data_IF_913407882634
#
_entry.id   IF_913407882634
#
_cell.length_a   1.000
_cell.length_b   1.000
_cell.length_c   1.000
_cell.angle_alpha   90.00
_cell.angle_beta   90.00
_cell.angle_gamma   90.00
#
_symmetry.space_group_name_H-M   'P 1'
#
loop_
_entity.id
_entity.type
_entity.pdbx_description
1 polymer ?
#
# COMPACT_ATOMS: atom_id res chain seq x y z
N UNK A 1 -18.56 41.38 46.64
CA UNK A 1 -19.99 41.84 46.31
C UNK A 1 -19.82 41.81 44.60
N UNK A 2 -18.96 42.30 44.32
CA UNK A 2 -18.87 43.18 42.47
C UNK A 2 -18.21 41.87 41.97
N UNK A 3 -17.44 40.71 42.34
CA UNK A 3 -17.16 40.11 41.55
C UNK A 3 -18.26 38.85 40.86
N UNK A 4 -18.77 38.79 41.77
CA UNK A 4 -20.28 37.48 41.50
C UNK A 4 -21.42 37.77 40.29
N UNK A 5 -21.09 39.29 40.53
CA UNK A 5 -22.13 39.97 39.57
C UNK A 5 -21.63 40.42 38.38
N UNK A 6 -20.66 39.86 38.48
CA UNK A 6 -19.58 40.12 37.16
C UNK A 6 -19.42 38.61 36.50
N UNK A 7 -19.50 37.52 37.07
CA UNK A 7 -19.73 36.18 36.42
C UNK A 7 -21.27 36.10 36.27
N UNK A 8 -21.82 36.31 36.77
CA UNK A 8 -23.63 36.73 36.39
C UNK A 8 -23.58 37.06 35.07
N UNK A 9 -23.00 38.30 34.55
CA UNK A 9 -23.28 39.19 33.86
C UNK A 9 -22.26 38.38 32.76
N UNK A 10 -21.46 37.88 32.66
CA UNK A 10 -20.63 36.73 31.94
C UNK A 10 -21.16 35.78 30.99
N UNK A 11 -21.93 35.03 32.06
CA UNK A 11 -22.75 34.12 31.86
C UNK A 11 -23.90 34.69 31.26
N UNK A 12 -24.53 35.29 31.61
CA UNK A 12 -25.96 35.64 30.69
C UNK A 12 -25.39 36.19 29.51
N UNK A 13 -24.36 36.56 29.45
CA UNK A 13 -23.91 37.01 27.83
C UNK A 13 -23.68 36.07 27.18
N UNK A 14 -22.96 35.03 27.91
CA UNK A 14 -22.00 33.83 27.04
C UNK A 14 -23.78 32.59 26.80
N UNK A 15 -24.29 32.64 27.18
CA UNK A 15 -25.85 31.91 27.00
C UNK A 15 -26.69 33.22 26.06
N UNK A 16 -26.92 34.02 26.10
CA UNK A 16 -27.50 34.79 25.10
C UNK A 16 -26.52 35.05 23.68
N UNK A 17 -25.06 34.48 23.64
CA UNK A 17 -24.31 34.23 22.20
C UNK A 17 -24.86 33.00 21.77
N UNK A 18 -25.26 32.29 22.78
CA UNK A 18 -25.13 30.61 22.32
C UNK A 18 -26.39 30.61 22.24
N UNK A 19 -27.21 31.10 22.15
CA UNK A 19 -29.07 31.51 21.92
C UNK A 19 -29.25 31.67 20.76
N UNK A 20 -28.42 33.17 20.44
CA UNK A 20 -28.60 33.45 19.36
C UNK A 20 -27.15 32.93 18.01
N UNK A 21 -26.51 32.47 18.63
CA UNK A 21 -25.42 31.38 17.48
C UNK A 21 -26.19 29.69 17.03
N UNK A 22 -27.06 29.37 18.05
CA UNK A 22 -28.15 28.17 17.36
C UNK A 22 -28.27 28.11 16.38
N UNK A 23 -29.74 29.17 16.11
CA UNK A 23 -30.37 29.06 15.52
C UNK A 23 -29.40 29.69 13.80
N UNK A 24 -28.47 30.35 13.95
CA UNK A 24 -27.51 31.09 12.90
C UNK A 24 -27.00 30.42 12.29
N UNK A 25 -26.19 29.24 13.57
CA UNK A 25 -25.65 27.54 12.99
C UNK A 25 -26.74 27.18 11.86
N UNK A 26 -27.95 26.91 12.69
CA UNK A 26 -28.78 25.66 11.49
C UNK A 26 -29.44 26.23 10.67
N UNK A 27 -29.64 27.54 10.44
CA UNK A 27 -29.79 28.17 9.00
C UNK A 27 -28.36 27.90 8.29
N UNK A 28 -27.28 28.16 8.74
CA UNK A 28 -25.74 27.59 7.56
C UNK A 28 -25.94 26.47 7.23
N UNK A 29 -26.15 25.65 8.07
CA UNK A 29 -26.24 24.38 7.42
C UNK A 29 -27.16 24.03 6.77
N UNK A 30 -28.51 24.57 7.13
CA UNK A 30 -29.79 24.27 6.32
C UNK A 30 -29.32 24.86 4.41
N UNK A 31 -28.84 25.70 4.97
CA UNK A 31 -28.08 26.61 3.26
C UNK A 31 -27.18 25.53 2.98
N UNK A 32 -26.05 24.99 3.63
CA UNK A 32 -25.46 24.46 3.02
C UNK A 32 -25.91 22.55 2.34
N UNK A 33 -26.49 22.51 3.16
CA UNK A 33 -27.61 21.22 2.47
C UNK A 33 -28.12 21.23 1.20
N UNK A 34 -29.03 22.60 1.03
CA UNK A 34 -29.10 22.77 -0.42
C UNK A 34 -28.32 23.46 -1.25
N UNK A 35 -27.05 23.62 -0.76
CA UNK A 35 -25.75 23.72 -2.16
C UNK A 35 -25.57 22.59 -2.34
N UNK A 36 -25.60 21.70 -1.44
CA UNK A 36 -24.65 20.57 -1.57
C UNK A 36 -25.78 19.78 -2.61
N UNK A 37 -27.02 19.69 -2.55
CA UNK A 37 -28.03 19.04 -3.12
C UNK A 37 -27.46 19.91 -4.38
N UNK A 38 -28.15 20.97 -4.51
CA UNK A 38 -28.02 21.68 -6.25
C UNK A 38 -26.55 21.53 -6.80
N UNK A 39 -25.45 21.04 -6.51
CA UNK A 39 -24.37 20.56 -7.03
C UNK A 39 -24.38 18.95 -7.85
N UNK A 40 -24.03 18.40 -6.29
CA UNK A 40 -24.85 17.08 -6.56
C UNK A 40 -26.08 16.68 -7.67
N UNK A 41 -27.00 17.23 -7.97
CA UNK A 41 -27.79 17.50 -8.57
C UNK A 41 -27.50 17.87 -10.25
N UNK A 42 -27.39 18.84 -10.28
CA UNK A 42 -25.76 19.69 -11.23
C UNK A 42 -25.23 19.27 -11.91
N UNK A 43 -24.32 18.13 -11.19
CA UNK A 43 -23.06 17.04 -11.69
C UNK A 43 -24.17 16.15 -12.59
N UNK A 44 -25.14 15.15 -11.47
CA UNK A 44 -25.56 14.14 -11.97
C UNK A 44 -26.52 14.23 -13.53
N UNK A 45 -27.21 15.22 -13.09
CA UNK A 45 -27.63 15.69 -15.28
C UNK A 45 -26.93 16.15 -16.02
N UNK A 46 -25.76 16.75 -15.21
CA UNK A 46 -24.16 16.90 -16.54
C UNK A 46 -24.10 15.17 -16.85
N UNK A 47 -24.11 14.36 -16.02
CA UNK A 47 -23.70 12.90 -16.38
C UNK A 47 -24.42 11.89 -17.23
N UNK A 48 -26.06 12.39 -16.83
CA UNK A 48 -26.76 11.89 -17.80
C UNK A 48 -27.28 12.18 -19.07
N UNK A 49 -27.43 13.92 -18.92
CA UNK A 49 -26.96 14.00 -20.63
C UNK A 49 -26.11 13.97 -21.33
N UNK A 50 -25.02 13.68 -20.74
CA UNK A 50 -24.17 13.12 -21.65
C UNK A 50 -24.12 11.61 -21.78
N UNK A 51 -24.33 10.68 -21.23
CA UNK A 51 -24.69 9.33 -21.48
C UNK A 51 -25.74 9.91 -22.46
N UNK A 52 -26.75 9.96 -22.61
CA UNK A 52 -28.00 10.51 -23.29
C UNK A 52 -27.32 10.98 -24.76
N UNK A 53 -26.79 11.98 -24.67
CA UNK A 53 -26.04 12.49 -26.58
C UNK A 53 -25.63 11.09 -26.99
N UNK A 54 -24.53 10.78 -26.61
CA UNK A 54 -23.54 9.31 -26.33
C UNK A 54 -24.64 8.31 -27.72
N UNK A 55 -25.94 8.16 -26.47
CA UNK A 55 -26.87 7.49 -26.79
C UNK A 55 -27.91 7.60 -28.40
N UNK A 56 -27.88 9.03 -28.51
CA UNK A 56 -28.62 9.47 -29.46
C UNK A 56 -27.94 9.72 -30.50
N UNK A 57 -26.84 10.19 -30.30
CA UNK A 57 -25.45 9.96 -31.75
C UNK A 57 -25.26 8.01 -32.05
N UNK A 58 -25.47 7.70 -31.53
CA UNK A 58 -25.20 5.85 -31.93
C UNK A 58 -26.77 5.77 -32.72
N UNK A 59 -27.94 6.33 -32.49
CA UNK A 59 -28.87 6.07 -33.10
C UNK A 59 -29.16 7.06 -34.51
N UNK A 60 -27.83 7.98 -34.59
CA UNK A 60 -28.08 8.88 -35.72
C UNK A 60 -29.03 10.05 -35.78
N UNK A 61 -29.49 10.28 -34.25
CA UNK A 61 -30.26 11.78 -34.02
C UNK A 61 -29.23 12.74 -34.20
N UNK A 62 -28.19 13.53 -34.67
CA UNK A 62 -27.27 14.40 -34.69
C UNK A 62 -27.68 15.66 -33.66
N UNK A 63 -28.55 15.86 -34.22
CA UNK A 63 -29.37 17.26 -33.87
C UNK A 63 -29.83 17.34 -32.36
N UNK A 64 -30.10 16.45 -31.65
CA UNK A 64 -30.55 15.72 -30.15
C UNK A 64 -29.37 15.30 -29.66
N UNK A 65 -28.16 14.91 -30.22
CA UNK A 65 -27.60 14.43 -29.40
C UNK A 65 -26.47 15.80 -29.33
N UNK A 66 -25.90 16.82 -30.73
CA UNK A 66 -25.40 17.93 -30.22
C UNK A 66 -26.38 18.79 -28.87
N UNK A 67 -27.66 18.97 -28.96
CA UNK A 67 -28.40 20.25 -27.62
C UNK A 67 -28.39 19.03 -26.62
N UNK A 68 -28.31 17.85 -26.65
CA UNK A 68 -27.81 17.38 -25.08
C UNK A 68 -26.61 17.13 -24.02
N UNK A 69 -25.63 17.63 -25.59
CA UNK A 69 -24.31 17.80 -24.89
C UNK A 69 -24.04 19.34 -24.75
N UNK A 70 -24.47 20.05 -25.04
CA UNK A 70 -24.63 21.35 -24.93
C UNK A 70 -24.73 22.10 -23.57
N UNK A 71 -26.10 21.46 -23.55
CA UNK A 71 -27.03 21.37 -22.03
C UNK A 71 -26.13 20.79 -21.01
N UNK A 72 -25.37 19.68 -21.19
CA UNK A 72 -24.42 19.07 -20.52
C UNK A 72 -23.37 19.97 -19.87
N UNK A 73 -22.89 20.56 -20.93
CA UNK A 73 -21.62 21.56 -20.71
C UNK A 73 -22.02 22.94 -19.51
N UNK A 74 -23.70 23.07 -20.81
CA UNK A 74 -24.39 24.29 -19.34
C UNK A 74 -24.22 23.88 -17.81
N UNK A 75 -24.88 22.78 -17.58
CA UNK A 75 -25.15 22.70 -16.18
C UNK A 75 -23.47 21.98 -15.21
N UNK A 76 -22.43 21.77 -16.09
CA UNK A 76 -21.15 21.46 -15.81
C UNK A 76 -20.48 23.19 -15.36
N UNK A 77 -20.49 23.71 -16.05
CA UNK A 77 -20.42 25.23 -15.90
C UNK A 77 -20.91 25.68 -14.66
N UNK A 78 -22.33 25.71 -14.75
CA UNK A 78 -22.94 26.23 -13.34
C UNK A 78 -22.52 25.99 -12.15
N UNK A 79 -22.05 24.33 -11.84
CA UNK A 79 -21.14 23.47 -10.42
C UNK A 79 -19.98 24.23 -9.88
N UNK A 80 -19.27 24.66 -11.74
CA UNK A 80 -18.16 24.77 -11.34
C UNK A 80 -18.09 26.27 -10.58
N UNK A 81 -18.45 27.32 -11.29
CA UNK A 81 -19.07 29.07 -11.42
C UNK A 81 -19.59 28.76 -9.66
N UNK A 82 -20.23 27.79 -8.85
CA UNK A 82 -20.85 27.75 -7.74
C UNK A 82 -19.73 26.94 -6.66
N UNK A 83 -18.73 26.39 -7.43
CA UNK A 83 -17.65 26.00 -6.59
C UNK A 83 -16.20 26.64 -6.55
N UNK A 84 -15.99 27.72 -7.80
CA UNK A 84 -14.96 29.15 -7.58
C UNK A 84 -15.51 29.86 -5.98
N UNK A 85 -16.75 30.56 -6.55
CA UNK A 85 -17.23 31.22 -5.80
C UNK A 85 -17.16 31.04 -3.87
N UNK A 86 -17.45 29.52 -3.74
CA UNK A 86 -17.51 28.91 -2.44
C UNK A 86 -16.26 29.23 -2.13
N UNK A 87 -15.09 28.48 -3.01
CA UNK A 87 -13.73 28.31 -2.87
C UNK A 87 -13.00 30.02 -2.06
N UNK A 88 -13.14 31.04 -2.89
CA UNK A 88 -13.01 32.04 -2.32
C UNK A 88 -13.63 32.77 -1.80
N UNK A 89 -14.82 32.18 -1.03
CA UNK A 89 -15.67 32.90 -0.03
C UNK A 89 -14.80 32.25 1.48
N UNK A 90 -14.79 30.87 1.50
CA UNK A 90 -14.45 29.68 2.59
C UNK A 90 -13.71 28.29 1.86
N UNK A 91 -12.38 28.46 2.04
CA UNK A 91 -11.81 27.54 1.18
C UNK A 91 -12.18 25.90 2.21
N UNK A 92 -11.94 25.90 4.07
CA UNK A 92 -12.44 24.88 4.41
C UNK A 92 -13.84 24.14 4.20
N UNK A 93 -14.60 25.39 4.15
CA UNK A 93 -15.65 25.18 4.09
C UNK A 93 -16.17 24.08 2.61
N UNK A 94 -15.77 24.95 1.76
CA UNK A 94 -16.43 24.19 0.26
C UNK A 94 -15.39 22.47 0.14
N UNK A 95 -14.44 22.72 0.66
CA UNK A 95 -13.66 21.15 0.78
C UNK A 95 -14.20 20.69 1.62
N UNK A 96 -14.90 20.81 2.62
CA UNK A 96 -15.53 19.93 3.65
C UNK A 96 -17.07 19.18 2.71
N UNK A 97 -17.40 20.42 2.05
CA UNK A 97 -19.10 20.12 1.28
C UNK A 97 -18.54 19.81 0.55
N UNK A 98 -17.41 19.45 -0.32
CA UNK A 98 -17.28 18.39 -1.82
C UNK A 98 -16.95 17.06 -1.30
N UNK A 99 -16.68 16.69 0.03
CA UNK A 99 -16.50 15.36 0.62
C UNK A 99 -17.47 14.40 1.32
N UNK A 100 -18.38 15.82 1.60
CA UNK A 100 -19.77 15.60 2.31
C UNK A 100 -20.68 14.40 1.06
N UNK A 101 -21.18 13.52 2.06
CA UNK A 101 -21.83 12.45 0.84
C UNK A 101 -23.22 12.78 0.72
N UNK A 102 -23.92 13.22 -0.50
CA UNK A 102 -25.40 13.49 -0.63
C UNK A 102 -26.29 12.05 -1.20
N UNK A 103 -27.00 11.93 -0.65
CA UNK A 103 -28.21 11.12 -1.74
C UNK A 103 -29.52 11.72 -2.52
N UNK A 104 -28.87 11.49 -3.52
CA UNK A 104 -29.92 12.39 -4.81
C UNK A 104 -30.16 10.95 -5.90
N UNK A 105 -31.28 11.27 -6.12
CA UNK A 105 -32.08 9.71 -7.14
C UNK A 105 -31.54 8.32 -6.95
N UNK A 106 -31.18 7.60 -5.39
CA UNK A 106 -30.71 6.75 -4.79
C UNK A 106 -29.22 6.81 -5.28
N UNK A 107 -28.93 7.49 -5.22
CA UNK A 107 -27.24 8.05 -5.44
C UNK A 107 -26.34 8.68 -4.37
N UNK A 108 -26.03 7.57 -3.75
CA UNK A 108 -25.30 7.69 -2.43
C UNK A 108 -23.38 8.08 -2.85
N UNK A 109 -23.14 9.40 -2.97
CA UNK A 109 -21.84 9.72 -3.29
C UNK A 109 -21.70 11.35 -2.83
N UNK A 110 -20.31 11.55 -2.64
CA UNK A 110 -19.99 13.06 -2.34
C UNK A 110 -19.20 13.40 -3.89
N UNK A 111 -19.87 14.86 -4.07
CA UNK A 111 -19.98 15.74 -5.16
C UNK A 111 -18.57 15.16 -6.12
N UNK A 112 -17.01 15.08 -5.00
CA UNK A 112 -15.84 14.88 -5.68
C UNK A 112 -15.51 13.91 -6.35
N UNK A 113 -16.25 12.41 -5.64
CA UNK A 113 -16.55 11.58 -5.80
C UNK A 113 -16.42 11.15 -7.15
N UNK A 114 -18.05 11.58 -7.55
CA UNK A 114 -19.16 11.45 -8.62
C UNK A 114 -18.72 12.31 -9.96
N UNK A 115 -17.65 13.54 -9.44
CA UNK A 115 -17.24 14.37 -10.36
C UNK A 115 -16.16 13.36 -11.47
N UNK A 116 -15.21 13.01 -10.21
CA UNK A 116 -13.76 12.20 -10.66
C UNK A 116 -14.61 11.13 -11.14
N UNK A 117 -15.41 10.14 -11.44
CA UNK A 117 -15.98 8.75 -11.52
C UNK A 117 -16.78 9.11 -13.24
N UNK A 118 -17.19 10.21 -12.75
CA UNK A 118 -17.92 10.53 -14.96
C UNK A 118 -17.01 11.17 -15.54
N UNK A 119 -15.67 12.09 -15.03
CA UNK A 119 -14.90 12.75 -15.82
C UNK A 119 -13.96 11.98 -16.16
N UNK A 120 -13.47 11.14 -15.25
CA UNK A 120 -12.15 10.66 -15.96
C UNK A 120 -12.54 9.60 -16.80
N UNK A 121 -13.61 8.54 -16.67
CA UNK A 121 -13.87 7.63 -17.68
C UNK A 121 -14.29 8.58 -19.58
N UNK A 122 -15.08 9.82 -19.17
CA UNK A 122 -15.56 10.09 -20.39
C UNK A 122 -14.28 10.77 -21.07
N UNK A 123 -13.29 11.00 -20.57
CA UNK A 123 -11.67 11.79 -21.15
C UNK A 123 -10.73 10.51 -21.94
N UNK A 124 -11.01 9.38 -21.46
CA UNK A 124 -10.51 8.13 -21.88
C UNK A 124 -10.94 8.14 -23.12
N UNK A 125 -12.56 7.60 -23.52
CA UNK A 125 -13.27 7.19 -24.51
C UNK A 125 -13.06 8.53 -25.21
N UNK A 126 -13.07 9.46 -25.18
CA UNK A 126 -13.51 10.91 -26.34
C UNK A 126 -12.09 11.20 -27.41
N UNK A 127 -10.61 10.90 -26.29
CA UNK A 127 -9.49 11.39 -27.44
C UNK A 127 -8.84 10.17 -27.26
N UNK A 128 -8.17 9.09 -28.20
CA UNK A 128 -7.26 7.83 -27.59
C UNK A 128 -5.93 8.77 -27.61
N UNK A 129 -5.69 10.06 -28.02
CA UNK A 129 -3.98 10.81 -27.84
C UNK A 129 -4.13 10.52 -26.24
N UNK A 130 -5.29 11.29 -25.90
CA UNK A 130 -5.22 11.86 -23.97
C UNK A 130 -5.51 10.56 -23.45
N UNK A 131 -5.74 9.27 -23.85
CA UNK A 131 -5.92 8.14 -23.33
C UNK A 131 -4.37 7.51 -22.41
N UNK A 132 -3.49 7.55 -23.20
CA UNK A 132 -2.01 7.23 -22.59
C UNK A 132 -1.64 8.52 -21.41
N UNK A 133 -2.55 9.57 -21.58
CA UNK A 133 -1.85 10.66 -20.72
C UNK A 133 -2.29 10.75 -19.31
N UNK A 134 -4.16 9.88 -19.35
CA UNK A 134 -4.28 9.84 -18.02
C UNK A 134 -3.86 8.81 -16.79
N UNK A 135 -3.68 8.98 -15.67
CA UNK A 135 -3.15 8.69 -14.38
C UNK A 135 -3.47 7.16 -14.60
N UNK A 136 -5.13 6.67 -14.71
CA UNK A 136 -5.17 5.08 -14.37
C UNK A 136 -4.68 4.77 -15.73
N UNK A 137 -4.71 4.67 -16.71
CA UNK A 137 -4.04 4.25 -17.81
C UNK A 137 -2.62 3.67 -17.22
N UNK A 138 -1.79 4.94 -17.27
CA UNK A 138 -0.46 5.21 -17.04
C UNK A 138 -0.30 4.08 -15.46
N UNK A 139 -1.10 3.93 -14.77
CA UNK A 139 -1.09 2.88 -13.80
C UNK A 139 -1.41 1.39 -13.85
N UNK A 140 -2.23 1.44 -14.92
CA UNK A 140 -2.50 -0.17 -15.33
C UNK A 140 -1.60 -0.70 -15.85
N UNK A 141 -1.02 0.20 -17.01
CA UNK A 141 -0.15 -0.01 -17.78
C UNK A 141 1.49 0.12 -17.56
N UNK A 142 1.89 0.15 -15.86
CA UNK A 142 2.70 -0.43 -15.12
C UNK A 142 2.41 -1.48 -13.99
N UNK A 143 1.59 -1.43 -14.06
CA UNK A 143 1.12 -3.14 -13.51
C UNK A 143 0.93 -4.40 -13.95
N UNK A 144 0.51 -4.09 -15.06
CA UNK A 144 0.31 -4.87 -17.10
C UNK A 144 2.55 -5.07 -17.00
N UNK A 145 2.77 -3.83 -16.88
CA UNK A 145 4.46 -4.35 -16.87
C UNK A 145 5.13 -5.12 -16.08
N UNK A 146 4.68 -4.96 -14.37
CA UNK A 146 4.98 -5.49 -13.42
C UNK A 146 4.44 -6.95 -13.49
N UNK A 147 3.33 -7.32 -13.84
CA UNK A 147 2.86 -8.44 -13.72
C UNK A 147 4.03 -9.60 -14.44
N UNK A 148 4.44 -8.60 -16.20
CA UNK A 148 5.18 -9.71 -16.63
C UNK A 148 6.77 -9.88 -16.24
N UNK A 149 7.06 -8.46 -15.52
CA UNK A 149 8.43 -8.61 -14.97
C UNK A 149 8.22 -9.96 -14.01
N UNK A 150 7.22 -10.44 -13.07
CA UNK A 150 7.07 -11.36 -12.05
C UNK A 150 6.88 -12.72 -12.75
N UNK A 151 6.57 -12.53 -13.95
CA UNK A 151 6.18 -14.11 -14.83
C UNK A 151 7.79 -14.43 -14.76
N UNK A 152 8.69 -13.48 -15.83
CA UNK A 152 9.76 -13.27 -16.25
C UNK A 152 10.88 -13.46 -15.36
N UNK A 153 10.80 -13.34 -13.94
CA UNK A 153 11.37 -13.19 -12.66
C UNK A 153 11.60 -14.56 -12.35
N UNK A 154 10.41 -15.08 -11.90
CA UNK A 154 9.74 -16.60 -11.93
C UNK A 154 10.75 -17.43 -12.93
N UNK A 155 10.49 -17.40 -14.00
CA UNK A 155 10.93 -18.28 -14.80
C UNK A 155 12.25 -17.83 -14.50
N UNK A 156 13.03 -16.94 -14.72
CA UNK A 156 14.67 -16.55 -14.14
C UNK A 156 14.72 -17.41 -12.77
N UNK A 157 14.25 -16.98 -11.77
CA UNK A 157 14.42 -18.15 -10.22
C UNK A 157 14.57 -19.40 -10.90
N UNK A 158 13.32 -20.00 -11.37
CA UNK A 158 13.26 -21.37 -11.46
C UNK A 158 13.87 -22.14 -12.62
N UNK A 159 14.29 -21.25 -14.06
CA UNK A 159 15.84 -22.31 -14.78
C UNK A 159 16.73 -21.87 -13.68
N UNK A 160 17.50 -23.20 -13.88
CA UNK A 160 18.36 -23.11 -13.13
C UNK A 160 19.62 -22.03 -13.74
N UNK A 161 19.92 -21.18 -12.44
CA UNK A 161 21.47 -20.39 -13.29
C UNK A 161 22.72 -21.22 -13.06
N UNK A 162 22.60 -22.81 -12.77
CA UNK A 162 23.54 -23.39 -13.44
C UNK A 162 24.36 -24.26 -14.31
N UNK A 163 23.52 -24.74 -15.06
CA UNK A 163 22.90 -25.78 -16.19
C UNK A 163 23.73 -25.00 -17.55
N UNK A 164 25.03 -25.79 -18.03
CA UNK A 164 25.24 -25.58 -19.22
C UNK A 164 23.73 -24.85 -20.49
N UNK A 165 22.91 -25.16 -19.71
CA UNK A 165 21.60 -24.64 -20.53
C UNK A 165 21.96 -23.02 -20.52
N UNK A 166 22.44 -22.29 -19.53
CA UNK A 166 22.37 -21.07 -19.29
C UNK A 166 23.15 -20.08 -20.94
N UNK A 167 23.47 -21.48 -21.59
CA UNK A 167 24.16 -20.87 -22.98
C UNK A 167 22.73 -20.50 -23.91
N UNK A 168 21.70 -21.03 -23.70
CA UNK A 168 20.67 -20.58 -24.42
C UNK A 168 20.02 -19.15 -24.13
N UNK A 169 20.45 -17.93 -25.19
CA UNK A 169 20.28 -16.54 -24.73
C UNK A 169 19.17 -16.17 -24.50
N UNK A 170 17.85 -17.06 -24.05
CA UNK A 170 16.99 -16.71 -23.64
C UNK A 170 16.74 -16.25 -21.95
N UNK A 171 17.39 -16.95 -21.05
CA UNK A 171 17.71 -17.14 -20.02
C UNK A 171 18.40 -15.84 -19.33
N UNK A 172 19.54 -15.16 -20.19
CA UNK A 172 20.04 -13.88 -20.01
C UNK A 172 19.16 -13.16 -20.22
N UNK A 173 18.44 -12.68 -21.36
CA UNK A 173 17.18 -11.94 -22.07
C UNK A 173 16.46 -11.50 -20.28
N UNK A 174 15.50 -13.02 -20.35
CA UNK A 174 15.52 -12.84 -18.58
C UNK A 174 15.93 -12.05 -17.27
N UNK A 175 16.48 -11.92 -16.91
CA UNK A 175 18.20 -11.75 -16.11
C UNK A 175 17.93 -10.09 -16.66
N UNK A 176 18.28 -9.72 -17.64
CA UNK A 176 18.28 -8.61 -18.20
C UNK A 176 17.53 -7.78 -18.00
N UNK A 177 16.15 -8.05 -18.08
CA UNK A 177 14.76 -7.71 -18.43
C UNK A 177 14.39 -7.40 -16.76
N UNK A 178 14.52 -8.37 -15.88
CA UNK A 178 14.26 -8.30 -14.54
C UNK A 178 15.15 -6.92 -14.05
N UNK A 179 16.46 -6.66 -14.64
CA UNK A 179 17.43 -5.79 -13.84
C UNK A 179 17.40 -4.46 -14.49
N UNK A 180 16.71 -4.43 -15.85
CA UNK A 180 16.30 -3.00 -16.69
C UNK A 180 15.26 -2.58 -15.50
N UNK A 181 13.70 -3.01 -15.37
CA UNK A 181 12.59 -3.44 -15.22
C UNK A 181 12.92 -2.47 -13.60
N UNK A 182 13.80 -3.57 -12.79
CA UNK A 182 13.85 -3.07 -11.26
C UNK A 182 14.98 -2.01 -11.26
N UNK A 183 16.16 -1.46 -12.00
CA UNK A 183 16.55 -0.25 -12.15
C UNK A 183 15.64 0.95 -12.60
N UNK A 184 15.00 1.17 -13.36
CA UNK A 184 13.53 1.99 -13.68
C UNK A 184 13.10 2.16 -12.21
N UNK A 185 11.94 1.10 -12.12
CA UNK A 185 11.40 1.44 -10.83
C UNK A 185 11.93 2.03 -9.50
N UNK A 186 13.11 1.46 -9.14
CA UNK A 186 14.29 2.12 -7.69
C UNK A 186 14.20 3.52 -8.60
N UNK A 187 14.75 4.00 -9.43
CA UNK A 187 14.66 5.12 -10.08
C UNK A 187 13.77 6.36 -9.71
N UNK A 188 12.50 5.80 -9.85
CA UNK A 188 11.46 6.23 -10.06
C UNK A 188 11.05 6.38 -8.22
N UNK A 189 11.28 5.47 -7.97
CA UNK A 189 10.78 5.24 -6.16
C UNK A 189 12.07 6.62 -5.48
N UNK A 190 12.92 6.48 -6.27
CA UNK A 190 14.05 7.11 -5.45
C UNK A 190 13.72 8.82 -5.79
N UNK A 191 13.12 9.13 -6.79
CA UNK A 191 12.54 10.22 -7.19
C UNK A 191 11.59 11.03 -5.99
N UNK A 192 10.70 9.73 -6.37
CA UNK A 192 9.56 10.12 -4.97
C UNK A 192 10.09 10.10 -3.71
N UNK A 193 10.87 9.42 -3.48
CA UNK A 193 10.92 9.64 -2.09
C UNK A 193 12.03 11.22 -1.80
N UNK A 194 12.76 11.58 -2.68
CA UNK A 194 13.62 12.82 -2.41
C UNK A 194 12.92 13.89 -2.68
N UNK A 195 12.06 13.93 -3.95
CA UNK A 195 11.55 14.98 -4.53
C UNK A 195 11.84 15.80 -5.59
N UNK A 196 13.19 15.23 -6.13
CA UNK A 196 13.80 15.95 -6.63
C UNK A 196 13.59 17.01 -8.37
N UNK A 197 12.39 16.13 -8.22
CA UNK A 197 11.44 16.34 -9.66
C UNK A 197 10.25 16.45 -9.83
N UNK A 198 9.44 17.00 -8.48
CA UNK A 198 8.17 17.07 -8.19
C UNK A 198 7.78 18.57 -8.40
N UNK A 199 7.72 18.94 -9.76
CA UNK A 199 7.05 20.00 -10.07
C UNK A 199 5.92 20.44 -8.84
N UNK A 200 5.77 20.78 -7.80
CA UNK A 200 4.87 21.57 -7.14
C UNK A 200 4.85 22.41 -5.65
N UNK A 201 5.42 23.04 -5.21
CA UNK A 201 4.64 24.13 -4.27
C UNK A 201 4.03 23.87 -2.90
N UNK A 202 4.81 22.57 -2.40
CA UNK A 202 4.69 22.07 -0.76
C UNK A 202 5.78 22.47 -0.09
N UNK A 203 6.39 23.33 0.40
CA UNK A 203 7.23 23.81 1.69
C UNK A 203 8.48 23.13 1.89
N UNK A 204 9.31 24.41 1.93
CA UNK A 204 10.29 23.85 2.31
C UNK A 204 10.60 22.98 3.36
N UNK A 205 10.16 21.99 3.79
CA UNK A 205 10.45 21.52 4.95
C UNK A 205 11.44 20.19 4.79
N UNK A 206 12.45 20.42 5.58
CA UNK A 206 13.75 19.15 6.10
C UNK A 206 13.37 18.11 5.36
N UNK A 207 14.13 17.35 4.46
CA UNK A 207 14.39 16.27 3.29
C UNK A 207 13.83 15.03 4.35
N UNK A 208 14.49 15.03 5.92
CA UNK A 208 14.56 14.24 6.91
C UNK A 208 12.93 13.59 7.40
N UNK A 209 11.95 15.28 7.07
CA UNK A 209 10.77 15.16 7.82
C UNK A 209 9.48 14.14 6.50
N UNK A 210 10.57 14.44 5.03
CA UNK A 210 9.49 13.80 4.54
C UNK A 210 9.75 12.45 4.21
N UNK A 211 11.07 11.66 4.62
CA UNK A 211 12.00 10.51 4.65
C UNK A 211 10.85 9.78 5.74
N UNK A 212 10.95 10.64 6.85
CA UNK A 212 10.49 9.88 7.90
C UNK A 212 8.66 9.43 7.74
N UNK A 213 8.04 10.28 7.13
CA UNK A 213 5.98 10.38 6.51
C UNK A 213 6.33 8.89 5.61
N UNK A 214 7.44 8.97 4.50
CA UNK A 214 7.41 7.89 3.35
C UNK A 214 7.95 6.94 4.42
N UNK A 215 8.08 6.35 5.23
CA UNK A 215 8.73 5.31 5.93
C UNK A 215 7.75 4.89 7.14
N UNK A 216 6.63 5.64 7.23
CA UNK A 216 5.57 5.21 8.14
C UNK A 216 4.64 4.47 7.64
N UNK A 217 4.46 4.72 5.78
CA UNK A 217 3.68 3.88 5.05
C UNK A 217 3.78 2.23 4.45
N UNK A 218 3.12 1.48 5.19
CA UNK A 218 3.37 0.22 5.12
C UNK A 218 4.10 -0.15 3.37
N UNK A 219 3.30 -0.18 2.69
CA UNK A 219 4.15 0.06 1.05
C UNK A 219 5.33 0.45 0.77
N UNK A 220 5.11 1.97 1.38
CA UNK A 220 6.71 2.02 1.18
C UNK A 220 7.91 1.34 1.66
N UNK A 221 7.75 0.50 3.08
CA UNK A 221 8.30 -0.20 3.49
C UNK A 221 8.44 -1.43 2.99
N UNK A 222 7.45 -2.03 2.17
CA UNK A 222 7.37 -3.48 1.49
C UNK A 222 8.58 -3.21 0.14
N UNK A 223 8.12 -2.19 -0.62
CA UNK A 223 9.02 -1.37 -1.64
C UNK A 223 10.41 -1.33 -1.34
N UNK A 224 10.87 -0.65 -0.43
CA UNK A 224 11.82 -0.22 0.39
C UNK A 224 12.84 -1.44 0.76
N UNK A 225 12.31 -2.93 1.21
CA UNK A 225 12.53 -4.10 1.38
C UNK A 225 12.75 -4.65 -0.18
N UNK A 226 12.00 -4.95 -0.85
CA UNK A 226 12.08 -5.04 -2.03
C UNK A 226 13.46 -4.83 -2.74
N UNK A 227 13.40 -3.90 -2.94
CA UNK A 227 14.68 -2.99 -4.10
C UNK A 227 15.92 -4.18 -2.86
N UNK A 228 16.34 -3.59 -1.47
CA UNK A 228 17.46 -3.91 -0.84
C UNK A 228 17.43 -5.18 -0.80
N UNK A 229 16.19 -6.40 -1.16
CA UNK A 229 16.71 -7.94 -1.28
C UNK A 229 17.36 -7.78 -2.75
N UNK A 230 16.53 -7.68 -3.33
CA UNK A 230 17.05 -7.41 -4.90
C UNK A 230 18.37 -6.95 -5.25
N UNK A 231 18.68 -6.10 -4.50
CA UNK A 231 20.33 -5.36 -4.08
C UNK A 231 21.27 -5.89 -4.05
N UNK A 232 20.97 -6.68 -3.16
CA UNK A 232 22.01 -7.60 -1.95
C UNK A 232 22.06 -8.92 -2.99
N UNK A 233 20.82 -9.39 -3.76
CA UNK A 233 20.90 -10.88 -4.57
C UNK A 233 21.89 -10.53 -5.59
N UNK A 234 21.88 -9.69 -6.18
CA UNK A 234 22.49 -9.00 -7.43
C UNK A 234 24.36 -8.58 -6.80
N UNK A 235 24.25 -7.99 -5.64
CA UNK A 235 25.88 -8.18 -5.07
C UNK A 235 26.64 -8.98 -4.95
N UNK A 236 25.78 -10.28 -4.45
CA UNK A 236 26.11 -11.62 -3.95
C UNK A 236 26.58 -12.30 -5.50
N UNK A 237 25.72 -12.29 -6.45
CA UNK A 237 25.84 -13.13 -7.49
C UNK A 237 27.14 -12.84 -8.36
N UNK A 238 27.24 -10.73 -8.63
CA UNK A 238 28.81 -10.34 -8.72
C UNK A 238 29.83 -10.71 -8.33
N UNK A 239 30.16 -10.79 -6.94
CA UNK A 239 31.22 -10.67 -6.14
C UNK A 239 31.44 -12.41 -6.01
N UNK A 240 31.05 -13.85 -6.05
CA UNK A 240 31.17 -15.14 -5.99
C UNK A 240 30.88 -15.82 -6.66
N UNK A 241 31.58 -15.38 -7.84
CA UNK A 241 31.25 -16.35 -9.20
C UNK A 241 31.57 -18.13 -9.03
N UNK A 242 31.87 -18.62 -8.10
CA UNK A 242 32.77 -20.21 -8.23
C UNK A 242 31.75 -21.48 -7.35
N UNK A 243 31.21 -20.72 -5.99
CA UNK A 243 30.99 -21.89 -5.07
C UNK A 243 29.81 -21.61 -4.08
N UNK A 244 29.48 -20.74 -4.64
CA UNK A 244 28.00 -19.64 -4.11
C UNK A 244 26.39 -19.31 -4.50
N UNK A 245 26.14 -20.10 -5.65
CA UNK A 245 25.19 -20.28 -6.32
C UNK A 245 23.90 -20.70 -5.73
N UNK A 246 23.96 -21.38 -5.23
CA UNK A 246 23.16 -21.75 -4.06
C UNK A 246 22.25 -20.77 -2.82
N UNK A 247 23.70 -19.78 -2.47
CA UNK A 247 23.21 -18.79 -1.44
C UNK A 247 22.35 -17.82 -2.47
N UNK A 248 23.25 -17.41 -3.81
CA UNK A 248 22.34 -16.46 -4.67
C UNK A 248 20.87 -16.98 -5.15
N UNK A 249 20.68 -17.95 -5.26
CA UNK A 249 19.60 -18.30 -5.91
C UNK A 249 18.55 -18.06 -4.81
N UNK A 250 18.81 -18.30 -3.25
CA UNK A 250 17.89 -18.15 -2.17
C UNK A 250 17.55 -16.56 -2.15
N UNK A 251 18.40 -16.10 -2.58
CA UNK A 251 18.72 -14.51 -2.33
C UNK A 251 17.11 -14.14 -3.28
N UNK A 252 17.85 -14.37 -4.51
CA UNK A 252 16.52 -14.20 -5.46
C UNK A 252 15.23 -14.36 -5.25
N UNK A 253 14.81 -16.20 -4.74
CA UNK A 253 13.90 -16.75 -4.46
C UNK A 253 13.12 -15.85 -3.15
N UNK A 254 13.79 -15.29 -2.31
CA UNK A 254 13.17 -14.55 -1.54
C UNK A 254 12.81 -13.12 -1.88
N UNK A 255 13.72 -12.68 -2.52
CA UNK A 255 13.44 -11.39 -3.36
C UNK A 255 12.09 -11.00 -3.97
N UNK A 256 12.22 -12.74 -4.52
CA UNK A 256 10.70 -12.78 -6.16
C UNK A 256 9.44 -12.40 -4.78
N UNK A 257 9.54 -13.46 -3.60
CA UNK A 257 8.47 -13.52 -2.70
C UNK A 257 8.00 -12.20 -2.02
N UNK A 258 8.88 -11.30 -1.86
CA UNK A 258 8.47 -10.44 -1.65
C UNK A 258 8.04 -9.01 -2.45
N UNK A 259 8.50 -9.06 -3.65
CA UNK A 259 8.61 -8.77 -5.28
C UNK A 259 6.36 -9.12 -5.26
N UNK A 260 6.38 -10.51 -5.03
CA UNK A 260 4.79 -11.17 -5.50
C UNK A 260 4.09 -9.80 -3.98
N UNK A 261 4.50 -10.10 -2.84
CA UNK A 261 3.49 -9.31 -2.02
C UNK A 261 3.33 -8.00 -2.19
N UNK A 262 4.26 -6.96 -3.08
CA UNK A 262 4.76 -5.69 -3.25
C UNK A 262 3.22 -5.59 -4.62
N UNK A 263 3.43 -6.76 -5.53
CA UNK A 263 2.24 -6.60 -6.44
C UNK A 263 0.78 -6.42 -6.08
N UNK A 264 0.35 -7.21 -4.76
CA UNK A 264 -0.98 -6.69 -4.14
C UNK A 264 -1.27 -5.33 -4.33
N UNK A 265 -0.47 -4.34 -3.95
CA UNK A 265 -0.55 -2.45 -4.09
C UNK A 265 -2.14 -2.68 -5.33
N UNK A 266 -1.67 -3.21 -6.35
CA UNK A 266 -2.29 -3.65 -7.64
C UNK A 266 -4.06 -2.92 -7.22
N UNK A 267 -4.19 -4.21 -6.21
CA UNK A 267 -5.61 -4.38 -5.86
C UNK A 267 -6.20 -3.13 -5.06
N UNK A 268 -5.27 -2.58 -4.38
CA UNK A 268 -6.06 -1.00 -4.08
C UNK A 268 -6.63 -0.32 -4.55
N UNK A 269 -6.74 0.17 -6.19
CA UNK A 269 -7.45 0.83 -7.20
C UNK A 269 -8.95 0.25 -6.92
N UNK A 270 -9.04 -1.41 -6.77
CA UNK A 270 -9.88 -1.87 -7.69
C UNK A 270 -11.27 -2.08 -6.33
N UNK A 271 -12.13 -1.24 -6.81
CA UNK A 271 -13.42 -1.13 -6.08
C UNK A 271 -13.69 -1.85 -4.75
N UNK A 272 -13.60 -3.08 -5.13
CA UNK A 272 -13.94 -4.31 -4.16
C UNK A 272 -13.15 -4.69 -3.18
N UNK A 273 -11.74 -4.75 -3.82
CA UNK A 273 -10.66 -5.67 -3.43
C UNK A 273 -10.07 -4.37 -2.43
N UNK A 274 -9.85 -3.08 -2.89
CA UNK A 274 -9.16 -2.16 -1.67
C UNK A 274 -9.77 -2.05 -0.45
N UNK A 275 -10.81 -1.88 -0.13
CA UNK A 275 -11.36 -1.84 1.13
C UNK A 275 -10.68 -2.93 2.16
N UNK A 276 -10.92 -4.38 1.34
CA UNK A 276 -10.82 -5.44 2.00
C UNK A 276 -8.91 -5.21 2.47
N UNK A 277 -8.67 -4.94 1.45
CA UNK A 277 -7.10 -5.10 1.94
C UNK A 277 -6.52 -3.98 2.84
N UNK A 278 -7.00 -3.19 2.72
CA UNK A 278 -6.86 -1.61 3.48
C UNK A 278 -7.66 -2.23 5.52
N UNK A 279 -8.38 -3.38 4.87
CA UNK A 279 -8.83 -3.90 6.55
C UNK A 279 -7.88 -4.85 6.67
N UNK A 280 -7.20 -5.65 5.87
CA UNK A 280 -6.00 -6.66 6.13
C UNK A 280 -4.84 -6.11 6.57
N UNK A 281 -4.41 -4.45 6.42
CA UNK A 281 -3.29 -4.10 6.54
C UNK A 281 -3.47 -3.63 7.69
N UNK A 282 -4.85 -2.96 8.37
CA UNK A 282 -4.88 -2.30 9.30
C UNK A 282 -5.09 -3.88 10.75
N UNK A 283 -5.67 -4.90 10.75
CA UNK A 283 -5.80 -5.85 11.13
C UNK A 283 -4.16 -6.51 11.51
N UNK A 284 -3.06 -6.82 10.50
CA UNK A 284 -2.11 -7.07 10.55
C UNK A 284 -1.23 -6.04 11.41
N UNK A 285 -1.30 -4.99 11.72
CA UNK A 285 -1.03 -3.99 12.77
C UNK A 285 -0.92 -4.36 14.39
N UNK A 286 -2.31 -4.57 14.65
CA UNK A 286 -2.65 -5.86 15.51
C UNK A 286 -2.44 -6.84 15.90
N UNK A 287 -2.14 -7.45 14.77
CA UNK A 287 -1.67 -9.13 15.07
C UNK A 287 -0.04 -8.93 15.03
N UNK A 288 0.52 -8.16 14.54
CA UNK A 288 1.91 -8.24 15.15
C UNK A 288 2.20 -8.02 16.80
N UNK A 289 1.40 -7.29 17.33
CA UNK A 289 1.72 -7.10 18.41
C UNK A 289 1.27 -8.69 19.70
N UNK A 290 -0.08 -9.23 19.16
CA UNK A 290 -0.06 -10.12 19.27
C UNK A 290 1.09 -11.47 19.20
N UNK A 291 1.51 -11.43 18.16
CA UNK A 291 2.54 -12.38 17.96
C UNK A 291 3.80 -12.48 18.45
N UNK A 292 4.38 -10.97 19.50
CA UNK A 292 5.50 -10.87 20.24
C UNK A 292 5.00 -11.76 21.32
N UNK A 293 3.54 -11.38 21.81
CA UNK A 293 3.23 -12.43 23.20
C UNK A 293 3.20 -13.84 22.82
N UNK A 294 2.61 -14.25 21.66
CA UNK A 294 2.86 -16.11 21.74
C UNK A 294 4.39 -16.47 21.15
N UNK A 295 5.44 -15.17 20.73
CA UNK A 295 6.38 -15.61 20.85
C UNK A 295 7.28 -16.18 21.69
N UNK A 296 7.11 -15.69 23.03
CA UNK A 296 7.46 -15.37 24.48
C UNK A 296 6.85 -16.79 24.77
N UNK A 297 5.82 -17.17 24.52
CA UNK A 297 5.04 -18.40 25.39
C UNK A 297 5.83 -19.55 24.26
N UNK A 298 5.99 -19.36 22.97
CA UNK A 298 6.70 -20.42 22.29
C UNK A 298 8.33 -21.08 22.19
N UNK A 299 9.29 -19.96 23.05
CA UNK A 299 10.45 -19.82 23.61
C UNK A 299 10.58 -20.67 24.45
N UNK A 300 9.28 -19.72 25.90
CA UNK A 300 9.43 -20.61 27.15
C UNK A 300 9.18 -22.49 27.04
N UNK A 301 8.04 -22.62 26.19
CA UNK A 301 7.80 -24.52 25.64
C UNK A 301 9.12 -24.63 25.34
N UNK A 302 9.64 -24.27 23.44
CA UNK A 302 10.39 -24.42 23.34
C UNK A 302 11.93 -24.85 24.13
N UNK A 303 12.18 -23.97 24.90
CA UNK A 303 13.27 -24.06 26.08
C UNK A 303 13.24 -25.60 27.29
N UNK A 304 11.67 -25.18 27.37
CA UNK A 304 11.58 -26.42 28.48
C UNK A 304 12.05 -28.06 27.68
N UNK A 305 11.67 -28.05 26.52
CA UNK A 305 11.85 -29.74 25.88
C UNK A 305 12.74 -29.56 25.79
N UNK A 306 13.69 -28.80 25.22
CA UNK A 306 15.29 -28.82 25.15
C UNK A 306 15.94 -29.12 25.96
N UNK A 307 15.53 -28.82 26.96
CA UNK A 307 16.55 -28.84 28.30
C UNK A 307 15.98 -30.46 28.60
N UNK A 308 15.16 -31.02 28.73
CA UNK A 308 14.36 -32.43 29.11
C UNK A 308 14.89 -33.49 28.17
N UNK A 309 14.49 -33.15 27.01
CA UNK A 309 14.90 -34.09 26.05
C UNK A 309 16.40 -34.23 25.47
N UNK A 310 17.41 -33.10 25.83
CA UNK A 310 18.98 -33.09 25.34
C UNK A 310 19.44 -32.42 26.76
N UNK A 311 19.83 -32.79 28.08
CA UNK A 311 20.00 -32.27 28.83
C UNK A 311 22.27 -32.27 28.49
N UNK A 312 22.50 -31.06 28.91
CA UNK A 312 24.10 -31.05 29.14
C UNK A 312 24.51 -30.67 27.77
N UNK A 313 23.54 -30.14 27.33
CA UNK A 313 24.09 -30.20 25.61
C UNK A 313 24.99 -28.66 25.52
N UNK A 314 26.22 -28.16 24.97
CA UNK A 314 26.45 -27.20 25.61
C UNK A 314 26.83 -26.07 24.07
N UNK A 315 26.21 -26.66 23.01
CA UNK A 315 25.91 -25.47 21.90
C UNK A 315 25.06 -25.00 21.71
N UNK A 316 24.63 -23.90 22.09
CA UNK A 316 23.22 -23.38 21.47
C UNK A 316 23.64 -22.68 19.71
N UNK A 317 24.68 -22.61 19.86
CA UNK A 317 25.61 -21.81 18.27
C UNK A 317 26.62 -22.75 17.56
N UNK A 318 26.74 -23.64 17.90
CA UNK A 318 28.03 -24.65 16.90
C UNK A 318 27.42 -24.64 15.95
N UNK A 319 28.08 -24.63 14.67
CA UNK A 319 27.60 -24.81 13.64
C UNK A 319 27.16 -24.03 12.58
N UNK A 320 27.08 -24.20 11.26
CA UNK A 320 26.74 -23.48 10.14
C UNK A 320 25.11 -22.66 10.56
N UNK A 321 24.92 -21.58 10.14
CA UNK A 321 23.64 -20.90 10.36
C UNK A 321 22.31 -21.74 10.32
N UNK A 322 22.40 -22.60 9.38
CA UNK A 322 21.41 -23.20 9.28
C UNK A 322 20.54 -24.22 10.22
N UNK A 323 22.15 -24.92 10.93
CA UNK A 323 22.12 -26.12 11.35
C UNK A 323 21.68 -25.25 12.91
N UNK A 324 21.53 -24.48 13.26
CA UNK A 324 21.69 -23.80 14.44
C UNK A 324 20.40 -24.47 15.14
N UNK A 325 20.84 -24.85 16.77
CA UNK A 325 19.84 -25.08 17.32
C UNK A 325 18.65 -24.78 18.16
N UNK A 326 18.70 -23.28 17.76
CA UNK A 326 17.84 -22.47 17.99
C UNK A 326 16.56 -22.59 16.97
N UNK A 327 17.13 -22.78 16.51
CA UNK A 327 15.97 -23.48 15.20
C UNK A 327 14.73 -24.72 15.39
N UNK A 328 15.86 -25.62 16.22
CA UNK A 328 15.18 -26.46 16.96
C UNK A 328 14.11 -26.39 17.88
N UNK A 329 14.42 -25.10 18.43
CA UNK A 329 13.79 -24.66 19.72
C UNK A 329 12.17 -24.34 19.31
N UNK A 330 12.38 -23.42 18.34
CA UNK A 330 11.15 -22.75 17.90
C UNK A 330 10.21 -23.41 17.12
N UNK A 331 11.11 -24.83 16.25
CA UNK A 331 10.51 -25.46 15.71
C UNK A 331 9.09 -26.20 16.25
N UNK A 332 9.64 -26.82 17.14
CA UNK A 332 8.29 -27.77 17.41
C UNK A 332 6.84 -27.26 18.34
N UNK A 333 7.57 -26.34 19.24
CA UNK A 333 5.97 -25.67 19.78
C UNK A 333 5.52 -24.51 18.68
N UNK A 334 6.21 -24.01 17.64
CA UNK A 334 5.44 -23.46 16.62
C UNK A 334 4.68 -23.94 15.67
N UNK A 335 4.69 -25.52 15.34
CA UNK A 335 3.91 -26.31 14.84
C UNK A 335 2.59 -27.06 15.49
N UNK A 336 3.15 -27.02 16.78
CA UNK A 336 2.16 -27.35 17.78
C UNK A 336 0.85 -26.35 17.79
N UNK A 337 1.11 -25.19 17.49
CA UNK A 337 0.10 -24.02 17.47
C UNK A 337 -0.77 -24.51 16.25
N UNK A 338 -0.19 -24.63 15.42
CA UNK A 338 -1.23 -25.47 14.06
C UNK A 338 -1.82 -26.80 14.04
N UNK A 339 -1.76 -27.01 15.40
CA UNK A 339 -2.16 -28.91 15.64
C UNK A 339 -1.15 -30.25 15.37
N UNK A 340 0.19 -29.55 14.88
CA UNK A 340 0.76 -30.59 14.33
C UNK A 340 1.70 -30.95 16.03
N UNK A 341 1.54 -32.36 16.18
CA UNK A 341 2.08 -32.67 17.51
C UNK A 341 3.16 -33.46 17.49
N UNK A 342 3.87 -33.95 16.36
CA UNK A 342 5.20 -34.99 16.54
C UNK A 342 5.19 -35.68 17.86
N UNK A 343 4.57 -36.23 17.98
CA UNK A 343 4.39 -36.95 19.44
C UNK A 343 5.67 -38.21 19.93
N UNK A 344 5.84 -38.68 18.42
CA UNK A 344 6.76 -39.71 18.40
C UNK A 344 8.30 -38.97 18.58
N UNK A 345 8.38 -38.13 18.17
CA UNK A 345 10.03 -37.00 18.97
C UNK A 345 9.65 -36.34 20.25
N UNK A 346 8.84 -36.65 20.22
CA UNK A 346 8.39 -35.90 21.94
C UNK A 346 8.87 -37.01 22.92
N UNK A 347 7.94 -38.01 22.75
CA UNK A 347 8.02 -39.24 23.44
C UNK A 347 9.66 -39.75 23.64
N UNK A 348 10.80 -39.51 22.58
CA UNK A 348 12.33 -40.12 22.57
C UNK A 348 12.09 -41.71 22.29
N UNK A 349 11.37 -41.76 21.32
CA UNK A 349 11.22 -43.03 21.28
C UNK A 349 11.68 -42.95 19.56
N UNK A 350 11.85 -41.82 19.07
CA UNK A 350 12.87 -41.76 17.76
C UNK A 350 14.45 -42.32 17.41
N UNK A 351 14.95 -43.27 17.48
CA UNK A 351 16.21 -43.74 17.68
C UNK A 351 16.82 -43.80 16.51
N UNK A 352 16.01 -43.14 15.38
CA UNK A 352 16.54 -43.55 13.74
C UNK A 352 18.07 -42.79 14.06
N UNK A 353 19.16 -42.85 13.29
CA UNK A 353 20.45 -42.20 12.95
C UNK A 353 20.87 -41.21 14.47
N UNK A 354 20.90 -41.84 15.78
CA UNK A 354 21.09 -40.81 16.81
C UNK A 354 22.26 -41.75 17.79
N UNK A 355 23.60 -41.10 18.67
CA UNK A 355 24.15 -42.13 19.36
C UNK A 355 24.28 -40.88 20.91
N UNK A 356 24.31 -42.38 21.96
CA UNK A 356 24.10 -41.67 23.34
C UNK A 356 25.56 -41.10 23.58
N UNK A 357 26.46 -41.81 22.95
CA UNK A 357 27.74 -41.41 23.26
C UNK A 357 28.65 -40.00 23.00
N UNK A 358 29.03 -39.64 24.67
CA UNK A 358 29.19 -37.87 24.51
C UNK A 358 30.36 -37.72 23.71
N UNK A 359 31.28 -37.91 23.44
CA UNK A 359 32.63 -38.25 22.10
C UNK A 359 32.20 -38.07 20.65
N UNK A 360 31.06 -38.93 20.51
CA UNK A 360 30.98 -38.94 19.36
C UNK A 360 30.41 -38.09 18.23
N UNK A 361 28.92 -37.13 19.53
CA UNK A 361 28.09 -36.38 18.92
C UNK A 361 28.73 -34.93 19.22
N UNK A 362 29.43 -35.60 20.13
CA UNK A 362 30.73 -33.41 20.10
C UNK A 362 31.48 -33.25 19.08
N UNK A 363 32.32 -34.77 18.17
CA UNK A 363 33.47 -34.45 17.35
C UNK A 363 32.48 -34.18 16.06
N UNK A 364 31.38 -35.23 15.76
CA UNK A 364 30.53 -35.20 14.37
C UNK A 364 29.15 -34.39 14.58
N UNK A 365 29.18 -33.03 14.21
CA UNK A 365 28.02 -32.29 13.66
C UNK A 365 26.98 -32.94 12.63
N UNK A 366 27.30 -34.23 12.29
CA UNK A 366 26.19 -34.79 11.54
C UNK A 366 25.62 -35.54 12.41
N UNK A 367 26.08 -36.54 13.70
CA UNK A 367 25.24 -37.25 14.58
C UNK A 367 24.89 -36.55 15.29
N UNK A 368 23.29 -36.76 15.79
CA UNK A 368 22.91 -36.34 16.49
C UNK A 368 22.65 -37.10 18.25
N UNK A 369 22.32 -36.26 19.07
CA UNK A 369 22.06 -37.19 20.21
C UNK A 369 20.67 -37.43 20.29
N UNK A 370 20.53 -38.91 20.86
CA UNK A 370 19.22 -39.23 21.24
C UNK A 370 18.33 -38.72 21.97
N UNK A 371 17.28 -38.06 21.84
CA UNK A 371 15.84 -37.40 22.27
C UNK A 371 16.27 -38.55 23.83
N UNK A 372 16.05 -38.22 24.84
CA UNK A 372 15.74 -38.85 26.29
C UNK A 372 13.74 -38.74 26.61
N UNK A 373 13.69 -40.14 26.87
CA UNK A 373 11.95 -40.46 27.26
C UNK A 373 12.21 -39.67 28.78
N UNK A 374 11.15 -38.77 28.64
CA UNK A 374 10.56 -37.93 29.84
C UNK A 374 8.85 -37.57 29.46
N UNK A 375 8.29 -38.14 30.33
CA UNK A 375 6.58 -37.94 30.40
C UNK A 375 6.33 -36.59 30.97
N UNK A 376 7.10 -35.62 31.88
CA UNK A 376 6.89 -34.00 31.72
C UNK A 376 7.01 -33.26 30.83
N UNK A 377 7.45 -33.72 29.50
CA UNK A 377 7.59 -33.01 28.27
C UNK A 377 6.34 -33.38 27.83
N UNK A 378 5.84 -34.80 27.49
CA UNK A 378 4.27 -34.87 27.32
C UNK A 378 3.40 -34.11 27.89
N UNK A 379 3.26 -34.11 29.09
CA UNK A 379 2.45 -33.46 30.02
C UNK A 379 2.19 -32.20 29.31
N UNK A 380 3.28 -30.95 29.58
CA UNK A 380 3.98 -29.72 29.30
C UNK A 380 3.67 -29.70 27.91
N UNK A 381 3.67 -30.24 26.64
CA UNK A 381 2.99 -30.45 25.67
C UNK A 381 1.62 -30.53 25.56
N UNK A 382 0.74 -31.40 26.30
CA UNK A 382 -0.52 -31.58 26.88
C UNK A 382 -1.69 -29.93 27.13
N UNK A 383 -0.71 -29.46 28.30
CA UNK A 383 -0.94 -28.02 28.43
C UNK A 383 -0.90 -27.10 27.49
N UNK A 384 0.23 -26.97 27.31
CA UNK A 384 0.42 -26.03 25.84
C UNK A 384 -0.40 -26.04 24.66
N UNK A 385 -0.67 -27.39 24.54
CA UNK A 385 -1.64 -27.30 23.28
C UNK A 385 -3.04 -26.85 23.63
N UNK A 386 -3.67 -27.39 25.46
CA UNK A 386 -4.73 -26.43 25.82
C UNK A 386 -4.61 -24.82 25.48
N UNK A 387 -3.64 -24.43 26.38
CA UNK A 387 -3.71 -22.67 26.12
C UNK A 387 -3.75 -22.08 24.83
N UNK A 388 -2.83 -23.00 23.97
CA UNK A 388 -2.78 -22.38 22.53
C UNK A 388 -4.10 -22.10 22.18
N UNK A 389 -4.46 -23.47 21.88
CA UNK A 389 -5.66 -23.63 20.92
C UNK A 389 -6.88 -22.84 21.87
N UNK A 390 -7.29 -22.87 22.80
CA UNK A 390 -7.95 -22.54 23.84
C UNK A 390 -8.20 -21.06 24.15
N UNK A 391 -6.88 -20.83 23.80
CA UNK A 391 -7.23 -19.33 24.72
C UNK A 391 -6.00 -18.61 23.58
N UNK A 392 -4.94 -18.48 23.18
CA UNK A 392 -3.86 -17.66 21.95
C UNK A 392 -4.74 -17.82 20.92
N UNK A 393 -5.07 -18.88 20.37
CA UNK A 393 -5.59 -18.78 19.17
C UNK A 393 -6.78 -18.18 18.85
N UNK A 394 -7.79 -18.48 19.65
CA UNK A 394 -9.06 -17.91 20.06
C UNK A 394 -8.89 -16.49 20.25
N UNK A 395 -8.34 -15.71 20.91
CA UNK A 395 -7.89 -14.30 21.44
C UNK A 395 -7.53 -13.74 20.18
N UNK A 396 -6.79 -13.77 19.02
CA UNK A 396 -6.46 -13.51 17.89
C UNK A 396 -7.95 -13.38 17.23
N UNK A 397 -8.47 -14.79 17.29
CA UNK A 397 -9.46 -14.31 16.41
C UNK A 397 -11.31 -13.35 16.76
N UNK A 398 -10.73 -12.98 18.47
CA UNK A 398 -11.76 -12.18 18.73
C UNK A 398 -11.17 -10.68 18.38
N UNK A 399 -9.47 -10.56 18.79
CA UNK A 399 -9.02 -9.58 17.64
C UNK A 399 -9.40 -8.89 17.15
N UNK A 400 -8.91 -9.86 16.06
CA UNK A 400 -9.89 -9.52 14.10
C UNK A 400 -10.95 -9.04 14.52
N UNK A 401 -11.98 -10.48 15.45
CA UNK A 401 -13.40 -9.78 14.64
C UNK A 401 -13.55 -7.98 15.90
N UNK A 402 -12.57 -8.17 16.65
CA UNK A 402 -12.79 -6.47 17.12
C UNK A 402 -12.69 -5.68 16.30
N UNK A 403 -11.66 -5.58 16.05
CA UNK A 403 -10.18 -4.87 14.95
C UNK A 403 -11.54 -4.56 13.32
N UNK A 404 -12.06 -5.88 12.29
CA UNK A 404 -13.03 -6.14 11.49
C UNK A 404 -13.71 -4.68 11.57
N UNK A 405 -14.66 -5.24 12.62
CA UNK A 405 -15.88 -4.15 12.67
C UNK A 405 -15.51 -2.70 13.13
N UNK A 406 -14.74 -2.54 13.76
CA UNK A 406 -13.96 -1.01 14.31
C UNK A 406 -13.19 -0.15 12.49
N UNK A 407 -12.71 -1.14 11.61
CA UNK A 407 -12.30 -0.98 10.36
C UNK A 407 -13.27 -0.96 10.01
N UNK A 408 -14.14 -1.53 9.47
CA UNK A 408 -15.19 -1.99 8.43
C UNK A 408 -15.59 -0.39 8.18
N UNK A 409 -16.29 0.04 9.14
CA UNK A 409 -17.06 1.41 9.45
C UNK A 409 -16.44 3.02 8.38
N UNK A 410 -15.03 2.68 8.72
CA UNK A 410 -13.93 3.40 8.14
C UNK A 410 -13.43 3.37 6.79
N UNK A 411 -13.25 1.50 6.50
CA UNK A 411 -12.27 1.10 5.43
C UNK A 411 -12.68 2.23 4.28
N UNK A 412 -13.87 2.21 3.81
CA UNK A 412 -14.58 3.08 2.66
C UNK A 412 -13.73 4.35 2.46
N UNK A 413 -14.15 5.41 3.22
CA UNK A 413 -13.35 6.62 3.90
C UNK A 413 -11.31 6.10 3.50
N UNK A 414 -11.57 6.08 3.91
CA UNK A 414 -9.61 5.50 4.31
C UNK A 414 -9.33 4.89 2.92
N UNK A 415 -10.06 4.27 2.18
CA UNK A 415 -9.89 3.77 0.63
C UNK A 415 -9.97 5.06 -0.10
N UNK A 416 -11.06 5.74 -0.49
CA UNK A 416 -11.17 6.90 -0.97
C UNK A 416 -10.02 7.53 -1.07
N UNK A 417 -9.38 7.89 0.10
CA UNK A 417 -8.18 8.65 0.34
C UNK A 417 -7.08 7.93 -0.15
N UNK A 418 -6.54 6.73 0.29
CA UNK A 418 -5.29 5.65 -0.52
C UNK A 418 -5.65 6.17 -1.74
N UNK A 419 -7.03 5.57 -2.80
CA UNK A 419 -6.78 5.82 -3.89
C UNK A 419 -6.67 6.99 -4.60
N UNK A 420 -7.04 8.28 -3.78
CA UNK A 420 -6.42 9.59 -4.49
C UNK A 420 -5.25 9.79 -4.27
N UNK A 421 -4.53 9.27 -3.32
CA UNK A 421 -3.23 9.46 -3.42
C UNK A 421 -2.08 8.79 -4.60
N UNK A 422 -2.53 7.38 -4.75
CA UNK A 422 -2.30 6.44 -5.45
C UNK A 422 -2.23 7.78 -6.89
N UNK A 423 -3.74 7.61 -7.12
CA UNK A 423 -3.73 8.46 -8.23
C UNK A 423 -3.15 9.71 -9.01
N UNK A 424 -2.65 10.89 -8.00
CA UNK A 424 -2.44 11.86 -8.35
C UNK A 424 -1.16 11.55 -8.03
N UNK A 425 -0.10 10.72 -7.37
CA UNK A 425 1.63 10.58 -8.15
C UNK A 425 1.28 9.72 -9.21
N UNK A 426 0.65 8.96 -9.91
CA UNK A 426 0.74 8.44 -11.12
C UNK A 426 0.15 9.73 -12.15
N UNK A 427 -0.57 10.71 -11.63
CA UNK A 427 -0.14 11.88 -12.80
C UNK A 427 1.36 12.73 -13.56
N UNK A 428 2.15 11.91 -12.86
CA UNK A 428 3.40 12.79 -13.05
C UNK A 428 4.25 11.32 -13.05
N UNK A 429 4.15 10.46 -12.40
CA UNK A 429 4.74 9.04 -12.52
C UNK A 429 4.75 8.52 -13.77
N UNK A 430 5.89 8.14 -14.81
CA UNK A 430 6.40 7.52 -15.73
C UNK A 430 6.40 5.81 -15.35
N UNK A 431 5.38 5.47 -16.82
CA UNK A 431 5.47 3.50 -16.25
C UNK A 431 7.15 3.00 -16.57
N UNK A 432 7.67 2.27 -15.49
CA UNK A 432 8.92 1.62 -15.80
C UNK A 432 8.53 0.24 -16.97
N UNK A 433 9.27 0.33 -17.76
CA UNK A 433 10.54 0.38 -18.28
C UNK A 433 11.19 1.86 -19.06
N UNK A 434 9.98 2.15 -19.03
CA UNK A 434 9.83 3.40 -20.39
C UNK A 434 10.05 4.73 -19.80
N UNK A 435 10.06 4.79 -18.48
CA UNK A 435 11.23 5.85 -17.77
C UNK A 435 12.62 6.05 -17.83
N UNK A 436 13.32 4.94 -18.62
CA UNK A 436 14.70 4.77 -18.26
C UNK A 436 15.29 5.53 -19.31
N UNK A 437 14.58 5.77 -20.50
CA UNK A 437 14.33 6.43 -22.09
C UNK A 437 14.14 7.75 -21.72
N UNK A 438 13.39 8.20 -20.79
CA UNK A 438 12.83 9.44 -20.47
C UNK A 438 13.36 10.07 -20.01
N UNK A 439 14.10 9.43 -18.75
CA UNK A 439 15.14 10.33 -17.08
C UNK A 439 16.23 11.25 -17.82
N UNK A 440 17.16 10.81 -18.81
CA UNK A 440 17.53 11.96 -18.93
C UNK A 440 17.35 13.52 -19.73
N UNK A 441 16.16 13.26 -20.15
CA UNK A 441 15.03 14.30 -20.65
C UNK A 441 14.15 15.10 -19.73
N UNK A 442 14.19 14.62 -18.44
CA UNK A 442 13.59 14.70 -17.29
C UNK A 442 14.33 15.36 -16.52
N UNK A 443 15.52 14.77 -16.71
CA UNK A 443 16.64 15.64 -15.38
C UNK A 443 17.13 17.17 -16.34
N UNK A 444 17.14 16.98 -17.70
CA UNK A 444 17.70 18.24 -17.94
C UNK A 444 16.51 19.21 -18.36
N UNK A 445 15.35 18.61 -18.28
CA UNK A 445 14.13 19.85 -18.23
C UNK A 445 13.51 19.86 -17.16
N UNK A 446 14.41 19.58 -15.94
CA UNK A 446 14.76 20.19 -14.58
C UNK A 446 14.44 22.08 -14.40
N UNK A 447 13.18 22.17 -13.71
CA UNK A 447 13.38 23.73 -13.73
C UNK A 447 14.51 24.35 -12.55
N UNK A 448 15.37 23.77 -12.10
CA UNK A 448 16.68 24.33 -11.50
C UNK A 448 17.58 25.11 -12.41
N UNK A 449 17.36 25.33 -13.43
CA UNK A 449 17.93 26.22 -13.89
C UNK A 449 17.08 27.37 -15.30
N UNK A 450 17.02 28.50 -14.72
CA UNK A 450 16.17 29.87 -14.77
C UNK A 450 16.19 30.17 -15.86
N UNK A 451 16.86 29.27 -16.77
CA UNK A 451 16.67 29.69 -18.38
C UNK A 451 15.31 28.81 -18.96
N UNK A 452 14.16 27.96 -18.62
CA UNK A 452 14.06 26.87 -19.33
C UNK A 452 12.42 27.50 -19.82
N UNK A 453 12.64 27.94 -21.55
CA UNK A 453 12.17 28.37 -22.23
C UNK A 453 10.33 28.07 -22.59
N UNK A 454 10.19 27.43 -21.35
CA UNK A 454 8.32 27.22 -21.21
C UNK A 454 7.70 28.13 -20.45
N UNK A 455 9.04 28.56 -19.23
CA UNK A 455 8.27 29.77 -18.38
C UNK A 455 8.03 31.16 -18.89
N UNK A 456 9.70 31.63 -20.04
CA UNK A 456 9.21 33.14 -20.53
C UNK A 456 8.26 32.61 -21.60
N UNK A 457 7.70 31.79 -22.18
CA UNK A 457 6.24 31.63 -22.92
C UNK A 457 4.70 31.56 -22.40
N UNK A 458 4.81 31.31 -20.87
CA UNK A 458 3.81 31.46 -20.47
C UNK A 458 3.68 32.38 -19.48
N UNK A 459 4.15 33.38 -19.14
CA UNK A 459 4.50 34.55 -19.03
C UNK A 459 4.56 35.59 -20.36
N UNK A 460 4.73 35.45 -21.32
CA UNK A 460 4.47 36.49 -22.82
C UNK A 460 3.20 36.22 -23.30
N UNK A 461 2.57 34.54 -23.07
CA UNK A 461 1.00 34.50 -23.59
C UNK A 461 0.56 35.00 -21.90
N UNK A 462 0.45 35.59 -21.00
CA UNK A 462 -0.57 36.25 -19.81
C UNK A 462 0.13 37.62 -20.45
N UNK A 463 1.12 38.11 -21.16
CA UNK A 463 1.14 39.50 -21.36
C UNK A 463 0.76 40.02 -22.63
N UNK A 464 0.37 38.97 -23.40
CA UNK A 464 0.07 39.08 -24.76
C UNK A 464 -1.14 39.49 -24.78
N UNK A 465 -2.25 38.50 -23.55
CA UNK A 465 -3.56 38.43 -23.40
C UNK A 465 -4.34 39.61 -22.37
N UNK A 466 -3.07 40.35 -21.73
CA UNK A 466 -3.24 41.63 -21.42
C UNK A 466 -3.06 42.92 -21.88
N UNK A 467 -2.40 42.45 -23.04
CA UNK A 467 -2.52 43.84 -24.06
C UNK A 467 -3.71 43.91 -25.06
N UNK A 468 -4.50 42.78 -25.40
CA UNK A 468 -5.13 42.33 -26.52
C UNK A 468 -6.96 42.28 -25.70
N UNK A 469 -7.06 42.37 -25.15
CA UNK A 469 -8.54 42.61 -24.95
C UNK A 469 -8.67 44.31 -25.17
N UNK A 470 -9.46 44.15 -26.26
CA UNK A 470 -11.16 45.13 -25.56
C UNK A 470 -11.72 44.09 -24.63
#
# INVERSE_FOLDING_TARGET
MNKKKKEDQQKYLADKVEELHNPVAKSAKGLCRKILRYKVTGLVCSAILKKLSKKANNVKEQILASDLEEHSKLFEQRCLDIMDRMYEENTKQAIDLMDTEADIWGIHSSPLTFAYENFMYDSAVTKPGKFFTAPLTKYVFNYMMFFTMLVMYSAFVLTSISTKYYVQDIARVFEYYVYFWGAGDFIEELISCFGCLEARGRSHRSYYSRMKRYLYDFWNIVDLLSYALLISALFVRHFFIDETFTISRRMFALSLLVMYMRFLEVFLIHRKLGPTLIMIKEMLKDLLGFLFIALFVVLGVGIYYHANLWPDHQTIWSGDWTNWRIWTIIYYPYWQLYAELNLEHLDGSDQSDCTNVTSVWESDTSINRCPQEDWTVQAVAAIYLLFSNLLLVNLVIAMFSFTFERVQENSEKLWRFERYTVINDYDWRIPSPINLVFLPYRFFCCPTRDGCCLHKCRGMFKRLNERLGP
#
